data_IF_178503474487
#
_entry.id   IF_178503474487
#
_cell.length_a   1.000
_cell.length_b   1.000
_cell.length_c   1.000
_cell.angle_alpha   90.00
_cell.angle_beta   90.00
_cell.angle_gamma   90.00
#
_symmetry.space_group_name_H-M   'P 1'
#
loop_
_entity.id
_entity.type
_entity.pdbx_description
1 polymer ?
#
# COMPACT_ATOMS: atom_id res chain seq x y z
N UNK A 1 15.51 -2.56 -58.78
CA UNK A 1 16.43 -2.54 -57.26
C UNK A 1 15.28 -3.32 -56.85
N UNK A 2 15.22 -4.08 -56.45
CA UNK A 2 13.94 -5.11 -55.63
C UNK A 2 15.16 -5.66 -54.22
N UNK A 3 15.25 -4.34 -53.44
CA UNK A 3 16.23 -5.07 -52.55
C UNK A 3 14.76 -5.38 -51.21
N UNK A 4 14.52 -6.90 -51.63
CA UNK A 4 13.30 -7.53 -50.59
C UNK A 4 13.61 -7.33 -48.77
N UNK A 5 12.60 -7.46 -48.37
CA UNK A 5 12.97 -7.95 -46.88
C UNK A 5 13.23 -9.24 -47.02
N UNK A 6 14.54 -9.09 -45.80
CA UNK A 6 14.66 -10.44 -45.29
C UNK A 6 14.01 -11.19 -44.50
N UNK A 7 14.30 -12.65 -44.30
CA UNK A 7 12.96 -13.53 -43.30
C UNK A 7 12.98 -12.97 -42.09
N UNK A 8 13.96 -12.42 -41.30
CA UNK A 8 13.68 -12.17 -39.90
C UNK A 8 12.54 -11.15 -39.72
N UNK A 9 12.66 -9.52 -40.52
CA UNK A 9 11.79 -8.93 -41.11
C UNK A 9 10.51 -9.24 -41.11
N UNK A 10 10.44 -10.53 -41.45
CA UNK A 10 9.37 -10.96 -42.20
C UNK A 10 8.44 -11.93 -40.96
N UNK A 11 8.97 -12.55 -40.43
CA UNK A 11 8.77 -13.46 -39.37
C UNK A 11 8.12 -12.11 -38.71
N UNK A 12 9.27 -11.11 -37.45
CA UNK A 12 9.04 -10.28 -37.06
C UNK A 12 7.62 -9.32 -37.43
N UNK A 13 7.61 -9.02 -38.28
CA UNK A 13 6.11 -8.16 -38.88
C UNK A 13 5.00 -9.13 -38.83
N UNK A 14 4.97 -10.48 -39.08
CA UNK A 14 3.72 -11.06 -38.80
C UNK A 14 3.41 -11.83 -37.26
N UNK A 15 4.61 -11.23 -36.04
CA UNK A 15 4.32 -11.60 -34.95
C UNK A 15 4.40 -10.26 -34.20
N UNK A 16 3.81 -9.41 -34.77
CA UNK A 16 4.00 -7.86 -34.47
C UNK A 16 5.41 -6.91 -33.56
N UNK A 17 5.91 -7.56 -34.06
CA UNK A 17 7.77 -7.37 -32.97
C UNK A 17 8.34 -6.06 -33.69
N UNK A 18 8.43 -6.05 -35.02
CA UNK A 18 8.95 -4.64 -35.20
C UNK A 18 8.90 -3.13 -35.11
N UNK A 19 9.55 -2.59 -34.43
CA UNK A 19 9.80 -0.88 -34.38
C UNK A 19 8.93 -0.56 -35.30
N UNK A 20 7.93 0.80 -34.74
CA UNK A 20 6.99 1.38 -35.16
C UNK A 20 7.21 1.78 -37.12
N UNK A 21 8.94 2.58 -37.04
CA UNK A 21 9.34 2.87 -38.33
C UNK A 21 9.30 1.62 -39.66
N UNK A 22 10.15 0.53 -38.88
CA UNK A 22 10.43 -0.78 -39.57
C UNK A 22 8.93 -1.11 -39.79
N UNK A 23 7.94 -1.27 -39.28
CA UNK A 23 7.01 -2.13 -39.55
C UNK A 23 5.82 -1.02 -40.63
N UNK A 24 5.98 0.19 -40.79
CA UNK A 24 5.27 1.00 -41.14
C UNK A 24 6.29 1.37 -43.26
N UNK A 25 7.25 0.56 -42.70
CA UNK A 25 8.28 0.25 -44.20
C UNK A 25 8.01 -1.17 -44.65
N UNK A 26 7.89 -2.10 -43.61
CA UNK A 26 7.14 -3.74 -44.01
C UNK A 26 5.95 -4.07 -44.98
N UNK A 27 4.89 -2.93 -44.20
CA UNK A 27 3.56 -2.60 -44.71
C UNK A 27 3.46 -1.94 -45.85
N UNK A 28 4.30 -0.83 -46.67
CA UNK A 28 4.18 -0.25 -47.41
C UNK A 28 5.00 -0.87 -48.43
N UNK A 29 5.95 -1.89 -48.53
CA UNK A 29 6.88 -2.78 -49.03
C UNK A 29 5.70 -4.18 -49.78
N UNK A 30 4.79 -4.44 -48.75
CA UNK A 30 4.47 -5.68 -49.08
C UNK A 30 3.42 -5.61 -50.03
N UNK A 31 2.61 -4.55 -50.14
CA UNK A 31 1.67 -4.31 -51.72
C UNK A 31 2.58 -4.61 -53.11
N UNK A 32 3.60 -4.23 -53.24
CA UNK A 32 4.70 -3.75 -54.33
C UNK A 32 5.43 -5.10 -54.19
N UNK A 33 5.57 -6.13 -53.46
CA UNK A 33 6.78 -6.88 -53.57
C UNK A 33 5.90 -8.12 -53.09
N UNK A 34 5.23 -9.03 -54.70
CA UNK A 34 4.65 -10.39 -54.45
C UNK A 34 5.54 -10.89 -54.06
N UNK A 35 6.45 -11.36 -54.15
CA UNK A 35 7.81 -12.45 -53.27
C UNK A 35 7.48 -12.13 -52.04
N UNK A 36 7.80 -11.34 -51.62
CA UNK A 36 8.30 -11.24 -49.88
C UNK A 36 6.38 -11.22 -49.31
N UNK A 37 4.76 -10.50 -50.20
CA UNK A 37 3.89 -11.20 -49.76
C UNK A 37 3.42 -12.50 -49.88
N UNK A 38 4.01 -13.54 -50.77
CA UNK A 38 4.02 -14.49 -50.82
C UNK A 38 4.72 -15.45 -49.73
N UNK A 39 5.87 -15.21 -49.57
CA UNK A 39 6.58 -15.07 -48.37
C UNK A 39 6.20 -15.40 -46.92
N UNK A 40 5.45 -14.05 -46.67
CA UNK A 40 4.72 -13.44 -45.30
C UNK A 40 3.14 -14.67 -45.53
N UNK A 41 2.72 -14.55 -46.48
CA UNK A 41 1.45 -16.32 -46.65
C UNK A 41 1.49 -17.20 -46.24
N UNK A 42 3.09 -17.80 -46.82
CA UNK A 42 3.62 -19.46 -46.22
C UNK A 42 3.78 -19.26 -45.18
N UNK A 43 4.38 -18.39 -44.53
CA UNK A 43 4.49 -17.92 -42.73
C UNK A 43 3.33 -17.96 -41.85
N UNK A 44 2.51 -17.17 -42.34
CA UNK A 44 0.97 -17.48 -41.65
C UNK A 44 0.02 -18.68 -41.64
N UNK A 45 0.67 -19.35 -43.13
CA UNK A 45 -0.01 -20.65 -43.15
C UNK A 45 0.66 -21.49 -42.51
N UNK A 46 2.20 -21.80 -41.80
CA UNK A 46 2.47 -22.39 -41.50
C UNK A 46 2.45 -22.43 -39.76
N UNK A 47 2.00 -21.03 -39.34
CA UNK A 47 1.38 -20.62 -37.94
C UNK A 47 0.26 -21.02 -37.81
N UNK A 48 -0.76 -21.14 -38.50
CA UNK A 48 -2.29 -21.40 -38.71
C UNK A 48 -1.96 -22.79 -38.18
N UNK A 49 -1.11 -23.78 -39.20
CA UNK A 49 -1.30 -24.75 -38.99
C UNK A 49 -0.71 -25.50 -37.67
N UNK A 50 0.28 -24.78 -36.97
CA UNK A 50 0.20 -25.11 -35.74
C UNK A 50 -0.49 -25.13 -34.33
N UNK A 51 -0.63 -23.64 -34.67
CA UNK A 51 -1.88 -23.40 -33.38
C UNK A 51 -3.19 -24.29 -33.68
N UNK A 52 -3.47 -24.98 -35.13
CA UNK A 52 -4.69 -25.52 -35.07
C UNK A 52 -4.67 -26.98 -34.33
N UNK A 53 -2.90 -27.69 -34.06
CA UNK A 53 -2.71 -28.58 -32.94
C UNK A 53 -3.61 -28.38 -31.86
N UNK A 54 -4.03 -29.93 -31.22
CA UNK A 54 -4.36 -29.93 -30.10
C UNK A 54 -3.43 -29.40 -28.52
N UNK A 55 -3.23 -28.13 -28.26
CA UNK A 55 -2.36 -28.28 -26.98
C UNK A 55 -3.37 -28.74 -25.95
N UNK A 56 -2.74 -29.77 -24.88
CA UNK A 56 -3.29 -30.13 -23.69
C UNK A 56 -4.36 -29.08 -23.12
N UNK A 57 -4.89 -29.62 -22.20
CA UNK A 57 -6.02 -28.46 -21.34
C UNK A 57 -5.15 -28.27 -20.32
N UNK A 58 -4.98 -26.92 -19.79
CA UNK A 58 -4.10 -26.40 -18.21
C UNK A 58 -5.11 -26.63 -17.38
N UNK A 59 -4.47 -27.39 -16.35
CA UNK A 59 -4.66 -27.86 -15.62
C UNK A 59 -5.53 -26.58 -14.35
N UNK A 60 -6.57 -27.07 -13.97
CA UNK A 60 -7.45 -26.35 -13.45
C UNK A 60 -6.39 -25.43 -12.41
N UNK A 61 -5.74 -25.72 -11.30
CA UNK A 61 -5.29 -25.03 -10.29
C UNK A 61 -4.81 -24.12 -11.01
N UNK A 62 -4.01 -24.28 -12.11
CA UNK A 62 -2.64 -22.88 -12.87
C UNK A 62 -3.46 -22.09 -13.31
N UNK A 63 -5.15 -22.62 -14.05
CA UNK A 63 -5.97 -21.50 -14.76
C UNK A 63 -6.18 -20.95 -13.37
N UNK A 64 -6.59 -21.42 -12.18
CA UNK A 64 -7.49 -20.56 -11.08
C UNK A 64 -6.40 -19.15 -10.94
N UNK A 65 -4.96 -19.56 -10.53
CA UNK A 65 -4.18 -18.91 -10.59
C UNK A 65 -3.75 -18.06 -11.20
N UNK A 66 -3.77 -17.90 -12.86
CA UNK A 66 -3.96 -17.10 -13.57
C UNK A 66 -5.18 -16.04 -13.32
N UNK A 67 -6.10 -16.80 -13.61
CA UNK A 67 -7.40 -15.81 -13.66
C UNK A 67 -7.40 -15.09 -12.13
N UNK A 68 -6.78 -15.27 -11.17
CA UNK A 68 -6.54 -14.51 -9.93
C UNK A 68 -5.35 -13.91 -9.98
N UNK A 69 -4.59 -13.56 -10.76
CA UNK A 69 -3.15 -12.81 -11.00
C UNK A 69 -3.34 -12.09 -11.71
N UNK A 70 -4.39 -11.90 -12.95
CA UNK A 70 -4.46 -11.10 -13.89
C UNK A 70 -6.05 -10.61 -13.76
N UNK A 71 -6.37 -11.26 -12.36
CA UNK A 71 -8.02 -10.82 -12.13
C UNK A 71 -7.54 -8.87 -11.89
N UNK A 72 -9.05 -7.89 -12.77
CA UNK A 72 -8.42 -6.32 -12.36
C UNK A 72 -8.96 -6.68 -10.39
N UNK A 73 -8.23 -5.97 -10.20
CA UNK A 73 -8.17 -5.34 -9.01
C UNK A 73 -9.76 -4.82 -8.78
N UNK A 74 -10.51 -5.33 -7.56
CA UNK A 74 -11.67 -5.22 -7.52
C UNK A 74 -11.71 -3.19 -7.30
N UNK A 75 -12.21 -2.71 -8.18
CA UNK A 75 -12.35 -1.28 -8.20
C UNK A 75 -13.32 -0.80 -7.19
N UNK A 76 -12.52 -0.25 -5.85
CA UNK A 76 -13.56 0.39 -4.63
C UNK A 76 -14.03 1.45 -5.43
N UNK A 77 -15.28 1.83 -5.15
CA UNK A 77 -16.04 2.72 -6.23
C UNK A 77 -15.51 3.56 -5.23
N UNK A 78 -16.02 4.66 -6.19
CA UNK A 78 -15.48 6.24 -6.14
C UNK A 78 -16.51 6.60 -4.22
N UNK A 79 -17.41 5.77 -4.22
CA UNK A 79 -18.45 6.03 -3.39
C UNK A 79 -18.16 5.40 -2.02
N UNK A 80 -17.65 4.42 -2.31
CA UNK A 80 -16.89 3.73 -1.32
C UNK A 80 -15.65 4.13 -0.44
N UNK A 81 -14.87 4.82 -1.60
CA UNK A 81 -13.66 6.18 -1.28
C UNK A 81 -13.94 6.69 -0.80
N UNK A 82 -15.16 7.75 -0.93
CA UNK A 82 -15.10 9.00 -0.28
C UNK A 82 -15.85 8.70 1.13
N UNK A 83 -16.47 7.54 1.33
CA UNK A 83 -16.97 7.02 2.46
C UNK A 83 -16.05 6.78 3.77
N UNK A 84 -15.14 6.12 2.98
CA UNK A 84 -13.63 5.82 3.99
C UNK A 84 -13.20 6.94 4.36
N UNK A 85 -13.09 8.10 3.48
CA UNK A 85 -12.23 9.50 4.15
C UNK A 85 -13.32 10.30 5.04
N UNK A 86 -14.48 9.52 4.71
CA UNK A 86 -15.24 10.58 5.74
C UNK A 86 -15.02 9.51 7.33
N UNK A 87 -15.30 8.96 7.03
CA UNK A 87 -15.44 7.73 8.48
C UNK A 87 -13.97 7.63 9.09
N UNK A 88 -12.67 7.62 8.24
CA UNK A 88 -11.28 8.00 9.03
C UNK A 88 -11.65 9.47 9.34
N UNK A 89 -12.15 10.44 9.04
CA UNK A 89 -11.78 11.35 9.61
C UNK A 89 -12.62 11.98 11.11
N UNK A 90 -13.82 11.16 10.78
CA UNK A 90 -14.40 11.26 12.09
C UNK A 90 -14.11 10.83 13.35
N UNK A 91 -13.21 9.15 12.67
CA UNK A 91 -12.49 8.29 13.77
C UNK A 91 -11.40 9.19 14.17
N UNK A 92 -10.36 9.69 13.88
CA UNK A 92 -9.74 10.72 13.96
C UNK A 92 -10.05 11.76 15.31
N UNK A 93 -11.01 12.41 14.61
CA UNK A 93 -12.13 13.48 15.55
C UNK A 93 -12.51 13.18 17.24
N UNK A 94 -12.87 11.67 16.97
CA UNK A 94 -13.63 11.06 18.10
C UNK A 94 -12.43 10.44 18.93
N UNK A 95 -11.98 9.78 18.77
CA UNK A 95 -10.50 9.06 19.38
C UNK A 95 -10.07 10.71 20.05
N UNK A 96 -9.89 11.68 19.46
CA UNK A 96 -8.81 12.95 20.00
C UNK A 96 -9.88 13.74 21.26
N UNK A 97 -10.95 13.63 21.19
CA UNK A 97 -11.95 14.18 22.01
C UNK A 97 -12.20 13.14 22.84
N UNK A 98 -12.15 11.89 22.71
CA UNK A 98 -12.09 11.10 24.12
C UNK A 98 -10.57 10.52 24.88
N UNK A 99 -9.82 10.96 23.88
CA UNK A 99 -8.43 11.52 24.73
C UNK A 99 -8.35 12.61 25.23
N UNK A 100 -8.82 13.86 24.98
CA UNK A 100 -8.99 15.03 25.74
C UNK A 100 -9.67 14.77 26.89
N UNK A 101 -10.50 14.53 26.85
CA UNK A 101 -11.99 14.27 27.73
C UNK A 101 -11.46 13.52 29.10
N UNK A 102 -10.78 12.28 28.52
CA UNK A 102 -9.57 11.63 29.41
C UNK A 102 -8.66 12.38 30.39
N UNK A 103 -8.06 13.50 29.69
CA UNK A 103 -6.75 14.39 30.31
C UNK A 103 -7.38 15.57 31.03
N UNK A 104 -8.62 15.31 30.89
CA UNK A 104 -9.21 16.69 32.26
C UNK A 104 -9.28 16.15 33.37
N UNK A 105 -8.11 16.95 33.94
CA UNK A 105 -8.44 16.32 36.08
C UNK A 105 -9.34 17.75 36.65
N UNK A 106 -10.74 16.98 37.03
CA UNK A 106 -11.56 17.91 37.57
C UNK A 106 -11.13 18.99 38.08
N UNK A 107 -11.96 20.20 38.37
CA UNK A 107 -11.28 21.51 38.85
C UNK A 107 -11.25 21.11 40.35
N UNK A 108 -10.08 20.51 40.73
CA UNK A 108 -10.50 20.41 42.62
C UNK A 108 -10.35 21.70 42.84
N UNK A 109 -11.36 22.47 43.61
CA UNK A 109 -11.72 23.84 44.57
C UNK A 109 -9.97 23.66 45.33
N UNK A 110 -9.32 24.09 44.89
CA UNK A 110 -7.74 24.34 46.05
C UNK A 110 -8.40 24.91 47.44
N UNK A 111 -8.56 24.51 48.41
CA UNK A 111 -9.16 25.23 49.48
C UNK A 111 -7.49 26.25 49.90
N UNK A 112 -7.88 27.61 49.70
CA UNK A 112 -6.55 28.31 49.99
C UNK A 112 -6.74 28.53 51.36
N UNK A 113 -5.62 27.77 52.08
CA UNK A 113 -5.04 27.87 53.68
C UNK A 113 -4.30 26.46 53.60
N UNK A 114 -2.85 26.65 53.83
CA UNK A 114 -2.33 25.29 54.81
C UNK A 114 -0.70 25.73 54.64
N UNK A 115 -0.18 26.73 53.72
CA UNK A 115 1.04 26.74 53.48
C UNK A 115 2.00 27.68 54.29
N UNK A 116 0.85 28.59 54.71
CA UNK A 116 2.03 30.37 55.25
C UNK A 116 2.07 29.27 56.72
N UNK A 117 1.49 28.55 57.68
CA UNK A 117 1.51 28.04 58.78
C UNK A 117 2.74 27.36 58.96
N UNK A 118 3.51 26.42 58.21
CA UNK A 118 4.47 25.43 58.23
C UNK A 118 5.75 25.67 58.26
N UNK A 119 6.22 27.25 58.32
CA UNK A 119 7.23 27.57 59.33
C UNK A 119 7.55 27.70 60.50
N UNK A 120 6.12 27.66 61.61
CA UNK A 120 6.23 27.84 62.51
C UNK A 120 5.99 26.26 63.17
N UNK A 121 6.01 25.39 62.36
CA UNK A 121 5.88 23.93 63.26
C UNK A 121 7.50 23.44 63.57
N UNK A 122 7.54 22.35 64.36
CA UNK A 122 8.55 22.45 65.21
C UNK A 122 9.37 21.32 64.16
N UNK A 123 9.05 20.85 63.33
CA UNK A 123 9.68 19.96 62.24
C UNK A 123 11.16 20.60 61.97
N UNK A 124 11.96 20.20 62.43
CA UNK A 124 13.18 20.42 61.74
C UNK A 124 13.46 20.11 60.10
N UNK A 125 14.16 20.87 59.86
CA UNK A 125 14.72 20.55 58.18
C UNK A 125 15.71 19.69 57.82
N UNK A 126 15.43 18.43 56.95
CA UNK A 126 15.63 17.41 56.66
C UNK A 126 14.78 15.92 57.07
N UNK A 127 13.50 16.21 57.23
CA UNK A 127 12.40 15.12 56.70
C UNK A 127 12.58 14.10 57.59
N UNK A 128 13.37 13.85 58.64
CA UNK A 128 14.04 12.83 59.57
C UNK A 128 13.10 11.89 59.89
N UNK A 129 11.66 11.77 60.15
CA UNK A 129 10.58 11.28 60.49
C UNK A 129 9.04 11.30 59.22
N UNK A 130 8.73 10.51 59.15
CA UNK A 130 7.49 10.34 58.89
C UNK A 130 6.45 10.78 58.93
N UNK A 131 6.33 10.53 60.82
CA UNK A 131 5.48 11.44 61.37
C UNK A 131 5.40 11.70 62.36
N UNK A 132 5.40 13.07 63.33
CA UNK A 132 6.07 13.72 63.93
C UNK A 132 5.61 13.04 65.49
N UNK A 133 4.50 12.38 65.92
CA UNK A 133 4.42 11.54 67.02
C UNK A 133 5.55 10.86 67.47
N UNK A 134 6.03 10.58 66.77
CA UNK A 134 7.55 9.46 66.57
C UNK A 134 8.75 10.64 67.51
N UNK A 135 8.97 11.76 67.15
CA UNK A 135 9.83 12.18 67.34
C UNK A 135 10.17 12.52 68.85
N UNK A 136 8.99 12.94 69.50
CA UNK A 136 8.90 12.94 71.05
C UNK A 136 8.83 11.97 72.38
N UNK A 137 9.43 10.55 71.82
CA UNK A 137 9.23 9.52 72.60
C UNK A 137 10.30 9.56 74.04
N UNK A 138 10.94 10.86 74.20
CA UNK A 138 11.64 10.40 75.32
C UNK A 138 11.67 9.06 76.34
N UNK A 139 12.87 8.06 75.64
CA UNK A 139 13.64 7.01 75.95
C UNK A 139 13.78 7.95 77.55
N UNK A 140 13.18 7.43 78.41
CA UNK A 140 13.70 7.43 79.81
C UNK A 140 14.74 5.99 79.94
N UNK A 141 16.02 5.65 79.87
CA UNK A 141 16.82 5.15 80.23
C UNK A 141 16.57 4.85 81.96
N UNK A 142 16.88 4.26 82.77
CA UNK A 142 17.18 3.82 84.07
C UNK A 142 18.28 4.16 84.27
#
# INVERSE_FOLDING_TARGET
MTEHLDLATLSAYLDNELAPDEHTRAANHLPVCEQCSATLAELGALSRSLQALPCAALPDKLSERLHAQFAPAPGRTRWQRRWMQIASAAASIMLGLLIGSALQEPPQARPAAASMLAVLGSAPPGALCARPELCYLKVNLK
#
